data_IF_184099905874
#
_entry.id   IF_184099905874
#
_cell.length_a   1.000
_cell.length_b   1.000
_cell.length_c   1.000
_cell.angle_alpha   90.00
_cell.angle_beta   90.00
_cell.angle_gamma   90.00
#
_symmetry.space_group_name_H-M   'P 1'
#
loop_
_entity.id
_entity.type
_entity.pdbx_description
1 polymer ?
#
# COMPACT_ATOMS: atom_id res chain seq x y z
N UNK A 1 17.41 21.75 -3.15
CA UNK A 1 17.09 19.88 -3.62
C UNK A 1 17.02 19.41 -5.09
N UNK A 2 17.55 18.18 -5.10
CA UNK A 2 17.86 17.89 -6.28
C UNK A 2 15.92 17.16 -6.52
N UNK A 3 16.24 17.89 -8.07
CA UNK A 3 14.67 17.48 -8.33
C UNK A 3 14.43 16.42 -9.02
N UNK A 4 14.57 15.33 -8.37
CA UNK A 4 14.18 13.85 -8.59
C UNK A 4 13.64 12.86 -8.03
N UNK A 5 12.35 12.63 -7.95
CA UNK A 5 11.62 11.80 -6.86
C UNK A 5 12.53 10.64 -6.84
N UNK A 6 12.67 10.64 -5.48
CA UNK A 6 13.42 9.95 -4.44
C UNK A 6 12.74 8.10 -4.86
N UNK A 7 11.18 7.75 -4.51
CA UNK A 7 10.63 6.60 -4.91
C UNK A 7 11.04 5.98 -6.43
N UNK A 8 11.04 6.68 -7.36
CA UNK A 8 11.18 6.48 -8.83
C UNK A 8 12.80 5.74 -8.68
N UNK A 9 13.53 6.69 -7.97
CA UNK A 9 15.17 5.85 -8.47
C UNK A 9 15.35 4.76 -7.25
N UNK A 10 14.94 4.38 -5.95
CA UNK A 10 14.90 3.51 -5.32
C UNK A 10 14.42 2.35 -5.94
N UNK A 11 12.84 2.31 -7.00
CA UNK A 11 12.30 1.52 -7.35
C UNK A 11 13.20 0.93 -8.51
N UNK A 12 14.27 1.96 -9.06
CA UNK A 12 14.69 1.69 -10.73
C UNK A 12 16.02 0.77 -10.13
N UNK A 13 16.75 0.84 -9.13
CA UNK A 13 17.72 0.32 -8.83
C UNK A 13 17.31 -1.01 -7.47
N UNK A 14 16.67 -0.93 -7.20
CA UNK A 14 16.09 -1.76 -6.30
C UNK A 14 14.75 -3.19 -7.02
N UNK A 15 14.92 -4.53 -6.61
CA UNK A 15 14.62 -5.23 -7.20
C UNK A 15 13.38 -6.44 -6.11
N UNK A 16 12.65 -7.09 -6.62
CA UNK A 16 11.89 -8.20 -5.97
C UNK A 16 11.21 -7.59 -4.62
N UNK A 17 10.94 -8.47 -3.68
CA UNK A 17 10.25 -8.17 -2.22
C UNK A 17 10.88 -6.72 -1.74
N UNK A 18 12.53 -6.76 -1.57
CA UNK A 18 13.04 -5.23 -1.47
C UNK A 18 12.43 -4.18 -2.38
N UNK A 19 12.46 -4.28 -3.28
CA UNK A 19 11.99 -3.04 -4.10
C UNK A 19 10.31 -2.74 -2.96
N UNK A 20 9.79 -3.40 -3.45
CA UNK A 20 8.02 -3.29 -2.78
C UNK A 20 8.22 -3.19 -2.00
N UNK A 21 8.91 -3.78 -0.93
CA UNK A 21 8.94 -3.10 0.53
C UNK A 21 9.29 -1.93 0.86
N UNK A 22 10.19 -1.61 0.45
CA UNK A 22 11.02 -0.10 0.71
C UNK A 22 9.40 0.90 -0.45
N UNK A 23 9.24 0.57 -1.38
CA UNK A 23 8.07 1.56 -2.26
C UNK A 23 7.15 1.64 -1.19
N UNK A 24 6.48 0.57 -0.93
CA UNK A 24 5.41 0.58 0.53
C UNK A 24 5.56 1.42 1.41
N UNK A 25 6.85 1.43 2.02
CA UNK A 25 7.26 2.56 3.63
C UNK A 25 7.10 4.11 2.63
N UNK A 26 6.92 4.16 1.35
CA UNK A 26 7.08 5.35 1.50
C UNK A 26 5.71 5.70 0.84
N UNK A 27 4.48 5.07 1.11
CA UNK A 27 2.95 5.23 0.66
C UNK A 27 2.12 5.80 2.18
N UNK A 28 1.56 6.35 2.13
CA UNK A 28 0.57 6.69 3.35
C UNK A 28 0.15 5.45 3.86
N UNK A 29 -0.33 5.32 4.99
CA UNK A 29 -0.95 4.01 5.47
C UNK A 29 -2.54 3.53 5.00
N UNK A 30 -3.01 4.31 4.59
CA UNK A 30 -4.94 4.41 3.70
C UNK A 30 -4.34 3.61 2.61
N UNK A 31 -2.89 4.79 2.06
CA UNK A 31 -3.11 3.89 0.36
C UNK A 31 -2.54 2.47 0.49
N UNK A 32 -1.78 2.23 1.30
CA UNK A 32 -0.83 0.63 0.93
C UNK A 32 -1.82 0.26 1.57
N UNK A 33 -2.74 0.19 2.79
CA UNK A 33 -4.04 -0.85 2.77
C UNK A 33 -4.67 -1.03 1.65
N UNK A 34 -5.09 0.29 0.76
CA UNK A 34 -5.95 0.30 -0.08
C UNK A 34 -5.78 -0.77 -1.33
N UNK A 35 -4.26 -0.43 -1.53
CA UNK A 35 -3.54 -1.03 -2.44
C UNK A 35 -3.32 -2.93 -1.79
N UNK A 36 -3.42 -2.91 -0.82
CA UNK A 36 -3.24 -4.28 -0.21
C UNK A 36 -4.47 -4.88 -0.50
N UNK A 37 -5.85 -4.19 -0.17
CA UNK A 37 -6.84 -5.03 -0.62
C UNK A 37 -7.14 -5.06 -1.98
N UNK A 38 -6.91 -3.87 -2.57
CA UNK A 38 -7.00 -4.34 -4.44
C UNK A 38 -6.37 -5.74 -4.69
N UNK A 39 -5.40 -5.84 -4.52
CA UNK A 39 -4.16 -7.24 -4.42
C UNK A 39 -5.10 -8.24 -4.08
N UNK A 40 -5.47 -7.83 -2.43
CA UNK A 40 -6.45 -9.08 -2.17
C UNK A 40 -7.60 -9.51 -2.83
N UNK A 41 -8.72 -8.82 -3.27
CA UNK A 41 -9.56 -9.11 -3.85
C UNK A 41 -9.39 -9.90 -5.69
N UNK A 42 -8.08 -9.48 -5.97
CA UNK A 42 -7.55 -10.05 -7.35
C UNK A 42 -7.13 -11.53 -7.57
N UNK A 43 -6.24 -11.91 -6.22
CA UNK A 43 -5.28 -13.01 -6.08
C UNK A 43 -6.13 -13.96 -4.77
N UNK A 44 -7.14 -13.80 -4.62
CA UNK A 44 -8.00 -14.83 -3.21
C UNK A 44 -6.56 -14.51 -2.61
N UNK A 45 -6.37 -13.44 -1.31
CA UNK A 45 -5.20 -13.39 -0.07
C UNK A 45 -6.58 -13.17 0.91
N UNK A 46 -7.25 -14.12 1.55
CA UNK A 46 -8.32 -13.68 2.37
C UNK A 46 -7.55 -13.32 3.50
N UNK A 47 -6.29 -13.44 3.85
CA UNK A 47 -6.02 -13.86 5.09
C UNK A 47 -5.19 -11.90 5.06
N UNK A 48 -5.38 -11.37 3.91
CA UNK A 48 -4.90 -10.33 4.31
C UNK A 48 -5.97 -9.13 4.46
N UNK A 49 -7.04 -9.57 3.65
CA UNK A 49 -8.37 -8.95 3.57
C UNK A 49 -9.03 -8.95 5.14
N UNK A 50 -9.01 -10.17 5.70
CA UNK A 50 -8.98 -10.12 7.34
C UNK A 50 -8.29 -9.08 8.16
N UNK A 51 -7.37 -9.82 8.05
CA UNK A 51 -6.11 -8.72 9.02
C UNK A 51 -6.30 -7.43 8.50
N UNK A 52 -6.64 -6.59 7.15
CA UNK A 52 -7.10 -5.04 7.73
C UNK A 52 -8.04 -4.91 7.90
N UNK A 53 -9.38 -5.77 7.53
CA UNK A 53 -11.06 -5.04 7.69
C UNK A 53 -11.07 -5.55 9.29
N UNK A 54 -10.65 -6.28 10.27
CA UNK A 54 -10.87 -6.69 11.42
C UNK A 54 -9.89 -6.46 12.48
N UNK A 55 -8.94 -5.61 12.16
CA UNK A 55 -7.77 -4.91 12.58
C UNK A 55 -7.62 -3.04 12.50
N UNK A 56 -8.44 -2.39 11.44
CA UNK A 56 -8.80 -1.40 11.22
C UNK A 56 -9.66 -0.68 12.03
N UNK A 57 -9.40 0.46 12.60
CA UNK A 57 -10.70 1.16 13.14
C UNK A 57 -11.47 2.12 12.27
N UNK A 58 -12.66 2.50 12.71
CA UNK A 58 -13.49 3.01 11.87
C UNK A 58 -13.28 4.43 10.98
N UNK A 59 -12.18 5.48 12.05
CA UNK A 59 -11.44 6.24 10.81
C UNK A 59 -10.66 5.67 9.86
N UNK A 60 -9.76 4.61 10.34
CA UNK A 60 -8.84 4.04 8.95
C UNK A 60 -9.60 3.80 8.07
N UNK A 61 -10.78 3.08 8.12
CA UNK A 61 -11.58 2.56 7.29
C UNK A 61 -12.14 3.42 6.60
N UNK A 62 -12.72 4.29 6.90
CA UNK A 62 -13.26 5.27 6.22
C UNK A 62 -11.26 6.26 4.87
N UNK A 63 -10.88 6.37 5.67
CA UNK A 63 -9.08 6.49 4.82
C UNK A 63 -8.68 5.59 4.16
N UNK A 64 -9.35 4.61 4.13
CA UNK A 64 -9.01 3.35 3.18
C UNK A 64 -9.92 3.53 2.15
N UNK A 65 -11.23 3.62 2.43
CA UNK A 65 -12.13 3.91 1.44
C UNK A 65 -12.11 5.37 0.99
N UNK A 66 -11.52 6.17 1.13
CA UNK A 66 -11.34 7.35 0.52
C UNK A 66 -9.98 7.52 -0.77
N UNK A 67 -9.13 6.52 -0.02
CA UNK A 67 -7.92 6.20 -1.12
C UNK A 67 -7.86 5.18 -2.06
N UNK A 68 -8.76 4.57 -1.73
CA UNK A 68 -9.20 3.56 -2.57
C UNK A 68 -10.39 3.71 -3.89
N UNK A 69 -10.59 4.76 -3.97
CA UNK A 69 -11.38 5.46 -5.21
C UNK A 69 -10.72 6.51 -5.41
N UNK A 70 -9.82 6.73 -5.43
CA UNK A 70 -8.59 7.69 -6.10
C UNK A 70 -7.74 7.44 -6.89
#
# INVERSE_FOLDING_TARGET
MYGMDLIKQLAGELSGNFRETITALFESPAHFDAWSLHQALNGSREGTLREILLTRTNSEIQAIVESYRR
#
